data_IF_504692034612
#
_entry.id   IF_504692034612
#
_cell.length_a   1.000
_cell.length_b   1.000
_cell.length_c   1.000
_cell.angle_alpha   90.00
_cell.angle_beta   90.00
_cell.angle_gamma   90.00
#
_symmetry.space_group_name_H-M   'P 1'
#
loop_
_entity.id
_entity.type
_entity.pdbx_description
1 polymer ?
#
# COMPACT_ATOMS: atom_id res chain seq x y z
N UNK A 1 -1.63 -15.51 4.75
CA UNK A 1 -0.40 -14.85 4.06
C UNK A 1 0.49 -15.17 5.38
N UNK A 2 1.40 -14.15 5.80
CA UNK A 2 2.07 -13.83 6.63
C UNK A 2 2.09 -14.89 7.79
N UNK A 3 1.04 -15.05 8.19
CA UNK A 3 0.95 -15.62 9.57
C UNK A 3 1.30 -17.36 9.60
N UNK A 4 0.59 -17.45 8.38
CA UNK A 4 1.40 -19.09 7.86
C UNK A 4 2.50 -19.09 7.98
N UNK A 5 3.31 -18.45 7.26
CA UNK A 5 4.76 -18.21 6.93
C UNK A 5 5.71 -18.40 8.41
N UNK A 6 5.06 -17.48 9.42
CA UNK A 6 5.82 -17.63 10.40
C UNK A 6 5.26 -18.52 11.77
N UNK A 7 4.37 -19.40 11.28
CA UNK A 7 4.19 -20.95 12.08
C UNK A 7 4.77 -21.91 11.29
N UNK A 8 5.38 -21.32 10.41
CA UNK A 8 5.94 -22.82 9.94
C UNK A 8 7.36 -23.15 10.15
N UNK A 9 7.58 -24.23 10.10
CA UNK A 9 8.59 -25.00 10.98
C UNK A 9 9.93 -25.73 9.62
N UNK A 10 9.55 -25.28 8.00
CA UNK A 10 10.00 -25.42 6.96
C UNK A 10 9.21 -25.25 5.82
N UNK A 11 10.35 -24.77 4.72
CA UNK A 11 10.38 -24.43 3.78
C UNK A 11 10.59 -25.24 2.54
N UNK A 12 9.40 -25.71 1.81
CA UNK A 12 10.06 -26.05 0.23
C UNK A 12 9.98 -25.24 -1.00
N UNK A 13 10.75 -25.17 -1.59
CA UNK A 13 10.47 -24.28 -3.10
C UNK A 13 11.03 -25.17 -4.36
N UNK A 14 10.13 -25.46 -5.11
CA UNK A 14 9.98 -26.18 -6.09
C UNK A 14 10.74 -25.33 -7.45
N UNK A 15 11.63 -25.50 -7.79
CA UNK A 15 12.18 -24.71 -8.78
C UNK A 15 11.55 -25.13 -9.97
N UNK A 16 11.24 -24.33 -10.53
CA UNK A 16 10.51 -25.23 -12.41
C UNK A 16 9.36 -25.86 -12.49
N UNK A 17 8.48 -25.67 -11.39
CA UNK A 17 7.35 -26.40 -11.08
C UNK A 17 6.05 -25.08 -11.17
N UNK A 18 5.41 -25.47 -12.24
CA UNK A 18 4.23 -24.36 -11.96
C UNK A 18 2.86 -24.76 -11.79
N UNK A 19 2.59 -24.90 -10.77
CA UNK A 19 1.12 -25.22 -9.96
C UNK A 19 -0.18 -24.74 -10.09
N UNK A 20 0.26 -23.49 -10.43
CA UNK A 20 -0.69 -22.21 -10.89
C UNK A 20 -0.64 -21.52 -11.87
N UNK A 21 -1.92 -21.69 -13.08
CA UNK A 21 -2.06 -20.82 -14.21
C UNK A 21 -2.77 -20.18 -13.93
N UNK A 22 -2.65 -18.59 -13.69
CA UNK A 22 -3.30 -17.74 -13.18
C UNK A 22 -4.36 -17.10 -15.06
N UNK A 23 -4.96 -17.20 -14.87
CA UNK A 23 -5.97 -16.83 -16.29
C UNK A 23 -6.37 -15.31 -15.50
N UNK A 24 -5.98 -14.32 -16.46
CA UNK A 24 -5.98 -12.76 -16.72
C UNK A 24 -7.52 -12.96 -17.64
N UNK A 25 -8.58 -12.73 -16.90
CA UNK A 25 -9.85 -12.45 -17.47
C UNK A 25 -10.05 -11.17 -17.32
N UNK A 26 -11.00 -11.04 -18.37
CA UNK A 26 -11.64 -9.51 -18.60
C UNK A 26 -12.57 -8.99 -16.95
N UNK A 27 -12.46 -8.22 -16.52
CA UNK A 27 -13.42 -8.10 -15.06
C UNK A 27 -12.92 -8.78 -13.95
N UNK A 28 -11.60 -9.08 -14.20
CA UNK A 28 -11.10 -9.97 -12.80
C UNK A 28 -11.17 -8.95 -11.84
N UNK A 29 -11.19 -9.31 -10.67
CA UNK A 29 -11.45 -8.45 -9.66
C UNK A 29 -10.34 -7.84 -8.63
N UNK A 30 -9.31 -8.63 -9.89
CA UNK A 30 -7.71 -8.28 -9.48
C UNK A 30 -6.98 -6.95 -10.21
N UNK A 31 -7.69 -6.86 -11.27
CA UNK A 31 -7.80 -5.35 -12.58
C UNK A 31 -8.05 -4.26 -12.12
N UNK A 32 -9.43 -4.51 -11.28
CA UNK A 32 -10.34 -3.57 -11.50
C UNK A 32 -10.99 -3.21 -10.07
N UNK A 33 -10.56 -1.82 -9.60
CA UNK A 33 -10.52 -1.48 -8.27
C UNK A 33 -12.12 -1.01 -8.00
N UNK A 34 -11.97 -2.00 -6.65
CA UNK A 34 -13.57 -2.42 -5.51
C UNK A 34 -13.26 -1.26 -4.49
N UNK A 35 -14.42 -0.77 -4.73
CA UNK A 35 -14.84 0.42 -3.30
C UNK A 35 -14.91 -0.30 -1.65
N UNK A 36 -14.86 -1.89 -1.55
CA UNK A 36 -14.58 -2.34 -0.74
C UNK A 36 -13.17 -2.32 -0.25
N UNK A 37 -12.04 -2.20 -1.05
CA UNK A 37 -10.85 -2.80 -0.58
C UNK A 37 -10.21 -2.11 0.38
N UNK A 38 -10.41 -0.76 0.68
CA UNK A 38 -10.34 -0.02 1.57
C UNK A 38 -10.21 -0.75 2.73
N UNK A 39 -11.70 -0.89 3.11
CA UNK A 39 -12.36 -1.52 4.05
C UNK A 39 -11.81 -2.66 4.58
N UNK A 40 -11.34 -3.65 3.36
CA UNK A 40 -10.50 -4.71 3.48
C UNK A 40 -9.47 -4.60 4.15
N UNK A 41 -8.53 -3.76 3.51
CA UNK A 41 -6.96 -3.71 3.84
C UNK A 41 -6.83 -2.82 5.33
N UNK A 42 -7.63 -2.12 5.76
CA UNK A 42 -7.75 -1.98 6.96
C UNK A 42 -7.67 -2.87 7.82
N UNK A 43 -8.97 -4.16 8.14
CA UNK A 43 -8.82 -5.03 9.11
C UNK A 43 -8.02 -5.76 8.73
N UNK A 44 -7.68 -6.00 7.19
CA UNK A 44 -6.31 -7.33 6.98
C UNK A 44 -5.16 -6.33 7.94
N UNK A 45 -4.67 -5.34 7.72
CA UNK A 45 -3.81 -4.94 8.80
C UNK A 45 -3.84 -4.91 10.19
N UNK A 46 -4.81 -4.72 10.44
CA UNK A 46 -5.56 -4.86 12.13
C UNK A 46 -5.52 -6.17 12.41
N UNK A 47 -5.93 -7.01 11.76
CA UNK A 47 -5.79 -8.59 12.04
C UNK A 47 -4.13 -8.65 12.18
N UNK A 48 -3.43 -8.78 10.99
CA UNK A 48 -2.22 -8.30 11.02
C UNK A 48 -1.35 -8.01 12.00
N UNK A 49 -1.73 -6.96 12.60
CA UNK A 49 -0.96 -6.44 13.63
C UNK A 49 -1.58 -7.07 15.07
N UNK A 50 -2.79 -7.50 15.48
CA UNK A 50 -3.53 -8.57 16.21
C UNK A 50 -2.17 -9.64 16.93
N UNK A 51 -2.03 -10.38 15.34
CA UNK A 51 -1.20 -11.49 15.51
C UNK A 51 -0.05 -11.26 15.95
N UNK A 52 0.76 -10.76 15.45
CA UNK A 52 2.44 -10.50 15.73
C UNK A 52 2.36 -9.22 16.68
N UNK A 53 1.17 -8.68 17.56
CA UNK A 53 1.69 -8.12 18.71
C UNK A 53 1.91 -9.04 19.84
N UNK A 54 1.80 -10.65 19.15
CA UNK A 54 1.87 -11.27 20.60
C UNK A 54 3.02 -11.98 20.40
N UNK A 55 4.00 -11.86 19.39
CA UNK A 55 5.18 -12.30 19.18
C UNK A 55 6.27 -12.11 19.96
N UNK A 56 6.68 -12.71 20.88
CA UNK A 56 7.65 -12.01 22.36
C UNK A 56 9.28 -12.07 21.25
N UNK A 57 9.18 -13.49 20.15
CA UNK A 57 10.58 -13.22 19.57
C UNK A 57 10.99 -11.83 19.04
N UNK A 58 10.23 -11.66 18.18
CA UNK A 58 10.50 -10.15 17.23
C UNK A 58 9.54 -9.22 17.07
N UNK A 59 10.00 -7.93 16.99
CA UNK A 59 9.10 -6.76 16.56
C UNK A 59 9.10 -6.57 15.26
N UNK A 60 7.76 -6.71 15.00
CA UNK A 60 7.08 -6.35 13.62
C UNK A 60 6.44 -5.37 13.43
N UNK A 61 6.48 -4.20 14.62
CA UNK A 61 6.06 -3.13 14.66
C UNK A 61 6.09 -2.27 12.94
N UNK A 62 6.96 -2.24 12.59
CA UNK A 62 7.96 -1.34 11.48
C UNK A 62 7.53 -2.06 10.00
N UNK A 63 7.48 -3.26 9.92
CA UNK A 63 7.24 -4.22 9.09
C UNK A 63 5.22 -4.13 8.95
N UNK A 64 4.23 -3.88 10.42
CA UNK A 64 3.09 -3.87 10.03
C UNK A 64 3.05 -2.64 9.68
N UNK A 65 3.75 -1.57 9.76
CA UNK A 65 3.03 0.20 9.42
C UNK A 65 4.02 0.07 8.00
N UNK A 66 4.72 -0.47 8.07
CA UNK A 66 4.71 -0.77 5.70
C UNK A 66 4.10 -0.63 5.06
N UNK A 67 3.75 -2.13 5.60
CA UNK A 67 2.40 -2.59 5.11
C UNK A 67 1.03 -1.21 4.98
N UNK A 68 0.97 -1.24 6.29
CA UNK A 68 -0.04 0.05 6.32
C UNK A 68 0.02 1.42 5.26
N UNK A 69 0.93 1.62 4.74
CA UNK A 69 1.71 2.63 4.14
C UNK A 69 1.98 2.12 2.56
N UNK A 70 2.03 0.95 2.28
CA UNK A 70 1.53 0.52 1.03
C UNK A 70 0.46 0.16 0.39
N UNK A 71 -0.61 -0.13 1.83
CA UNK A 71 -2.14 0.03 1.75
C UNK A 71 -2.57 1.31 1.48
N UNK A 72 -2.11 2.40 1.87
CA UNK A 72 -2.57 3.69 1.70
C UNK A 72 -2.10 4.81 0.52
N UNK A 73 -0.73 4.02 0.21
CA UNK A 73 -0.74 4.41 -0.94
C UNK A 73 -1.45 3.72 -1.90
N UNK A 74 -1.43 2.57 -2.36
CA UNK A 74 -2.18 1.63 -3.36
C UNK A 74 -3.74 2.52 -3.56
N UNK A 75 -4.31 2.69 -2.12
CA UNK A 75 -5.84 3.35 -2.25
C UNK A 75 -5.77 4.63 -2.88
N UNK A 76 -4.55 5.19 -2.71
CA UNK A 76 -4.35 6.48 -2.82
C UNK A 76 -4.20 6.56 -4.44
N UNK A 77 -3.79 5.83 -4.92
CA UNK A 77 -3.41 5.35 -6.40
C UNK A 77 -4.48 5.67 -7.18
N UNK A 78 -5.11 4.64 -6.73
CA UNK A 78 -6.14 4.24 -7.56
C UNK A 78 -7.14 5.37 -7.68
N UNK A 79 -7.78 5.87 -6.31
CA UNK A 79 -8.40 7.25 -6.18
C UNK A 79 -8.07 8.31 -7.43
N UNK A 80 -6.53 8.27 -7.77
CA UNK A 80 -6.03 9.14 -8.50
C UNK A 80 -6.01 9.15 -9.89
N UNK A 81 -5.77 7.91 -10.24
CA UNK A 81 -6.17 7.26 -11.50
C UNK A 81 -7.56 7.11 -11.89
N UNK A 82 -9.09 7.70 -11.12
CA UNK A 82 -9.71 7.21 -11.57
C UNK A 82 -10.57 8.31 -12.14
N UNK A 83 -10.68 7.86 -13.68
CA UNK A 83 -11.10 9.30 -14.34
C UNK A 83 -12.66 9.60 -14.02
N UNK A 84 -13.14 8.36 -13.93
CA UNK A 84 -14.94 8.98 -13.36
C UNK A 84 -14.80 10.06 -12.39
N UNK A 85 -14.04 9.98 -11.52
CA UNK A 85 -13.97 10.86 -10.53
C UNK A 85 -13.43 12.63 -10.64
N UNK A 86 -14.49 13.22 -10.47
CA UNK A 86 -13.55 14.57 -10.65
C UNK A 86 -12.40 15.24 -9.31
N UNK A 87 -11.80 16.04 -9.69
CA UNK A 87 -10.82 16.69 -9.35
C UNK A 87 -10.71 16.83 -7.88
N UNK A 88 -12.16 17.25 -7.51
CA UNK A 88 -12.69 17.44 -6.28
C UNK A 88 -12.95 16.48 -5.43
N UNK A 89 -13.51 15.58 -6.01
CA UNK A 89 -13.92 13.87 -5.69
C UNK A 89 -12.72 13.81 -5.17
N UNK A 90 -11.86 13.28 -6.28
CA UNK A 90 -10.38 12.94 -5.74
C UNK A 90 -9.87 13.37 -4.72
N UNK A 91 -9.44 14.73 -4.92
CA UNK A 91 -9.07 15.60 -3.47
C UNK A 91 -9.90 14.73 -1.96
N UNK A 92 -11.41 15.03 -2.10
CA UNK A 92 -11.97 14.85 -0.57
C UNK A 92 -11.79 13.10 -0.24
N UNK A 93 -11.50 12.27 -1.46
CA UNK A 93 -11.68 10.82 -0.92
C UNK A 93 -9.60 10.88 -0.20
N UNK A 94 -9.03 11.53 -1.26
CA UNK A 94 -7.30 11.11 -1.04
C UNK A 94 -7.59 11.76 0.48
N UNK A 95 -7.87 12.95 0.64
CA UNK A 95 -7.94 13.29 2.68
C UNK A 95 -8.93 12.34 3.64
N UNK A 96 -9.70 11.54 2.83
CA UNK A 96 -10.08 10.65 3.55
C UNK A 96 -9.21 9.08 4.29
N UNK A 97 -8.55 9.05 3.01
CA UNK A 97 -7.49 8.33 3.69
C UNK A 97 -6.02 8.32 4.11
N UNK A 98 -5.47 9.91 4.29
CA UNK A 98 -4.78 10.50 4.66
C UNK A 98 -4.93 10.73 6.42
N UNK A 99 -6.32 10.95 6.48
CA UNK A 99 -7.04 11.33 7.45
C UNK A 99 -7.25 10.59 8.61
N UNK A 100 -7.14 9.09 8.31
CA UNK A 100 -8.12 7.68 8.42
C UNK A 100 -7.44 7.76 9.64
N UNK A 101 -7.76 7.66 11.02
CA UNK A 101 -6.96 7.20 12.47
C UNK A 101 -6.07 6.19 12.41
N UNK A 102 -6.43 5.38 11.90
CA UNK A 102 -4.80 3.90 11.41
C UNK A 102 -4.12 4.33 10.76
N UNK A 103 -4.16 4.82 9.66
CA UNK A 103 -2.99 5.93 8.58
C UNK A 103 -2.21 6.52 9.24
N UNK A 104 -2.88 7.12 10.17
CA UNK A 104 -2.52 8.11 10.87
C UNK A 104 -1.30 7.73 11.88
N UNK A 105 -1.82 6.98 13.13
CA UNK A 105 -1.18 5.98 13.84
C UNK A 105 -0.02 5.26 13.58
N UNK A 106 -0.29 4.48 12.01
CA UNK A 106 0.92 3.42 11.20
C UNK A 106 1.78 4.55 10.99
N UNK A 107 1.67 5.87 10.62
CA UNK A 107 2.83 6.79 10.10
C UNK A 107 3.83 7.50 11.46
N UNK A 108 3.25 7.18 12.68
CA UNK A 108 4.14 8.01 13.85
C UNK A 108 4.99 7.13 14.05
N UNK A 109 5.84 7.35 13.80
CA UNK A 109 7.71 6.50 14.06
C UNK A 109 7.68 5.57 13.09
N UNK A 110 7.04 5.67 12.18
CA UNK A 110 7.48 4.67 10.99
C UNK A 110 8.96 5.04 10.26
N UNK A 111 9.82 4.01 10.13
CA UNK A 111 11.17 4.47 10.21
C UNK A 111 11.18 4.28 8.20
N UNK A 112 10.85 5.61 7.55
CA UNK A 112 10.98 5.40 5.77
C UNK A 112 13.00 5.90 5.27
N UNK A 113 13.66 5.93 6.20
CA UNK A 113 14.96 5.64 6.32
C UNK A 113 15.77 5.12 4.95
N UNK A 114 15.34 3.79 5.41
CA UNK A 114 15.70 2.64 3.89
C UNK A 114 15.22 2.95 2.46
N UNK A 115 14.14 3.98 2.43
CA UNK A 115 13.11 3.88 1.40
C UNK A 115 13.44 4.83 0.14
N UNK A 116 13.28 4.64 -0.88
CA UNK A 116 13.50 5.35 -2.23
C UNK A 116 12.99 6.95 -1.49
N UNK A 117 13.51 8.39 -2.55
CA UNK A 117 13.26 9.46 -2.37
C UNK A 117 11.84 9.83 -2.51
N UNK A 118 11.00 8.90 -3.43
CA UNK A 118 9.34 9.07 -3.74
C UNK A 118 8.70 8.56 -2.68
N UNK A 119 8.72 7.44 -1.62
CA UNK A 119 8.18 6.98 -1.10
C UNK A 119 8.51 7.64 0.24
N UNK A 120 9.61 8.69 0.49
CA UNK A 120 9.62 9.57 1.95
C UNK A 120 8.39 10.70 1.21
N UNK A 121 8.68 11.06 0.03
CA UNK A 121 8.06 12.28 -0.24
C UNK A 121 5.62 11.92 0.23
N UNK A 122 6.01 10.99 -0.43
CA UNK A 122 4.34 10.21 -0.13
C UNK A 122 4.44 10.18 1.25
N UNK A 123 5.13 9.82 2.15
CA UNK A 123 5.02 9.30 3.69
C UNK A 123 5.09 10.97 4.00
N UNK A 124 6.01 11.76 4.06
CA UNK A 124 5.56 13.37 4.44
C UNK A 124 4.41 14.00 3.90
N UNK A 125 4.22 13.54 2.80
CA UNK A 125 2.73 14.19 1.81
C UNK A 125 1.50 13.07 3.29
N UNK A 126 1.74 12.48 3.68
CA UNK A 126 0.71 11.46 4.11
C UNK A 126 0.39 12.17 5.83
N UNK A 127 1.53 12.29 6.86
CA UNK A 127 1.71 12.90 8.02
C UNK A 127 1.71 14.62 8.01
N UNK A 128 2.36 15.23 7.11
CA UNK A 128 1.80 16.49 6.92
C UNK A 128 0.23 17.06 6.12
N UNK A 129 -0.63 15.69 6.10
CA UNK A 129 -1.81 15.81 5.40
C UNK A 129 -1.50 16.92 3.93
N UNK A 130 -0.71 17.07 3.47
CA UNK A 130 -0.39 17.88 2.36
C UNK A 130 -0.71 17.17 0.59
N UNK A 131 -1.82 17.60 0.30
CA UNK A 131 -2.32 17.27 -1.34
C UNK A 131 -1.53 17.81 -2.21
N UNK A 132 -0.77 19.04 -2.00
CA UNK A 132 -0.07 19.54 -2.91
C UNK A 132 1.19 19.11 -2.52
N UNK A 133 2.05 18.49 -2.12
CA UNK A 133 3.04 17.76 -2.09
C UNK A 133 3.08 16.43 -2.69
N UNK A 134 1.69 15.83 -2.50
CA UNK A 134 1.50 14.60 -3.47
C UNK A 134 1.19 14.92 -4.75
N UNK A 135 0.63 15.60 -4.97
CA UNK A 135 0.28 15.67 -6.39
C UNK A 135 2.16 16.03 -7.32
N UNK A 136 3.06 16.70 -6.78
CA UNK A 136 4.32 16.49 -6.91
C UNK A 136 4.94 15.21 -6.95
N UNK A 137 4.90 14.28 -6.39
CA UNK A 137 5.23 12.83 -6.18
C UNK A 137 4.63 12.40 -7.24
N UNK A 138 3.42 12.57 -7.92
CA UNK A 138 2.37 11.61 -8.25
C UNK A 138 2.89 12.37 -10.01
N UNK A 139 3.34 13.59 -10.15
CA UNK A 139 4.10 14.10 -11.78
C UNK A 139 5.38 13.47 -11.87
N UNK A 140 6.36 13.62 -10.62
CA UNK A 140 7.43 12.81 -10.74
C UNK A 140 7.50 10.93 -11.00
N UNK A 141 6.74 10.92 -10.25
CA UNK A 141 6.76 9.02 -11.20
C UNK A 141 5.70 8.91 -12.39
N UNK A 142 5.20 9.79 -13.13
CA UNK A 142 4.46 9.90 -14.46
C UNK A 142 6.36 9.96 -15.20
N UNK A 143 6.39 10.67 -15.03
CA UNK A 143 7.66 11.45 -15.65
C UNK A 143 9.03 9.77 -16.16
N UNK A 144 9.03 9.39 -14.82
CA UNK A 144 10.09 8.13 -15.18
C UNK A 144 9.39 6.95 -15.23
N UNK A 145 8.16 6.78 -15.81
CA UNK A 145 7.21 5.62 -16.48
C UNK A 145 7.70 6.02 -17.67
N UNK A 146 7.52 7.62 -17.88
CA UNK A 146 8.08 7.48 -19.71
C UNK A 146 9.25 7.44 -20.46
N UNK A 147 10.18 7.49 -19.21
CA UNK A 147 11.81 7.28 -19.65
C UNK A 147 12.20 5.95 -19.26
N UNK A 148 11.16 4.79 -18.89
CA UNK A 148 11.13 4.02 -18.53
C UNK A 148 10.28 2.75 -19.83
N UNK A 149 9.75 3.42 -21.15
CA UNK A 149 9.13 3.27 -22.11
C UNK A 149 10.06 3.12 -22.95
N UNK A 150 10.81 4.13 -23.43
CA UNK A 150 11.59 4.69 -24.12
C UNK A 150 13.40 3.96 -24.30
N UNK A 151 13.20 2.86 -23.53
CA UNK A 151 14.45 2.37 -23.86
C UNK A 151 14.38 0.68 -23.60
#
# INVERSE_FOLDING_TARGET
>A
GSEVLYCANSFVYMKGEHFYHYRMTEGSASKTYQPWWWDSYLKINEETENFFSKCEDYDFTQQIKSNMFYLARAEIYYILCNSALTRLEQNRKVKTVMNHPRVVRMMEGFDVSPYPIQFKMLYWSILYRSIGLRRLVSLCSNVTTLFRRTH
#
